data_IF_413386878855
#
_entry.id   IF_413386878855
#
_cell.length_a   1.000
_cell.length_b   1.000
_cell.length_c   1.000
_cell.angle_alpha   90.00
_cell.angle_beta   90.00
_cell.angle_gamma   90.00
#
_symmetry.space_group_name_H-M   'P 1'
#
loop_
_entity.id
_entity.type
_entity.pdbx_description
1 polymer ?
#
# COMPACT_ATOMS: atom_id res chain seq x y z
N UNK A 1 -18.46 37.01 -11.51
CA UNK A 1 -18.68 36.13 -11.73
C UNK A 1 -17.73 34.98 -12.31
N UNK A 2 -16.30 34.95 -11.53
CA UNK A 2 -15.37 34.35 -12.20
C UNK A 2 -15.20 33.09 -11.67
N UNK A 3 -15.25 33.55 -10.03
CA UNK A 3 -14.55 32.79 -9.21
C UNK A 3 -14.99 31.45 -8.81
N UNK A 4 -16.12 31.42 -8.95
CA UNK A 4 -17.17 30.05 -8.31
C UNK A 4 -17.42 29.56 -9.68
N UNK A 5 -17.28 29.20 -10.82
CA UNK A 5 -16.46 29.17 -12.30
C UNK A 5 -15.01 28.09 -11.82
N UNK A 6 -13.98 29.02 -11.28
CA UNK A 6 -12.97 28.10 -10.78
C UNK A 6 -13.21 26.74 -9.76
N UNK A 7 -13.70 27.00 -8.75
CA UNK A 7 -14.05 26.49 -7.73
C UNK A 7 -14.87 25.00 -8.52
N UNK A 8 -15.85 25.40 -9.05
CA UNK A 8 -16.47 23.82 -9.92
C UNK A 8 -15.69 22.63 -10.48
N UNK A 9 -14.61 23.98 -10.93
CA UNK A 9 -13.62 22.98 -11.96
C UNK A 9 -12.38 22.10 -10.81
N UNK A 10 -12.33 22.86 -9.83
CA UNK A 10 -11.58 22.16 -8.76
C UNK A 10 -12.00 21.25 -8.05
N UNK A 11 -12.97 20.89 -8.04
CA UNK A 11 -13.67 20.35 -7.46
C UNK A 11 -13.94 19.11 -7.86
N UNK A 12 -14.31 19.08 -9.51
CA UNK A 12 -14.32 18.33 -10.12
C UNK A 12 -13.25 17.42 -10.28
N UNK A 13 -12.08 18.09 -10.95
CA UNK A 13 -10.80 17.53 -10.77
C UNK A 13 -10.60 16.49 -9.61
N UNK A 14 -10.14 17.24 -8.46
CA UNK A 14 -10.42 16.67 -7.22
C UNK A 14 -11.25 15.26 -7.13
N UNK A 15 -12.60 15.10 -7.25
CA UNK A 15 -13.02 14.01 -7.45
C UNK A 15 -12.88 12.73 -8.66
N UNK A 16 -12.23 13.50 -9.63
CA UNK A 16 -11.98 12.77 -10.59
C UNK A 16 -10.53 11.90 -10.53
N UNK A 17 -9.52 12.68 -9.82
CA UNK A 17 -8.42 12.19 -9.31
C UNK A 17 -8.31 11.30 -8.14
N UNK A 18 -9.30 11.66 -7.09
CA UNK A 18 -9.84 10.26 -5.86
C UNK A 18 -10.29 9.25 -6.82
N UNK A 19 -10.88 9.21 -7.66
CA UNK A 19 -11.35 8.12 -8.65
C UNK A 19 -10.24 7.04 -9.34
N UNK A 20 -9.56 8.13 -9.96
CA UNK A 20 -7.95 7.02 -10.29
C UNK A 20 -7.46 6.86 -9.39
N UNK A 21 -7.18 7.41 -8.51
CA UNK A 21 -6.21 7.13 -7.47
C UNK A 21 -6.79 5.81 -7.29
N UNK A 22 -7.93 5.21 -6.77
CA UNK A 22 -8.62 4.14 -6.23
C UNK A 22 -8.03 2.75 -7.19
N UNK A 23 -8.66 3.39 -8.56
CA UNK A 23 -8.54 2.20 -9.25
C UNK A 23 -6.48 2.08 -9.55
N UNK A 24 -6.25 3.05 -9.68
CA UNK A 24 -4.37 2.34 -9.73
C UNK A 24 -4.13 1.58 -8.42
N UNK A 25 -4.35 1.94 -7.39
CA UNK A 25 -4.20 1.54 -5.88
C UNK A 25 -4.89 -0.08 -6.07
N UNK A 26 -6.04 -0.30 -6.60
CA UNK A 26 -6.26 -1.48 -6.91
C UNK A 26 -5.34 -2.55 -8.35
N UNK A 27 -5.04 -1.70 -8.97
CA UNK A 27 -4.19 -2.62 -10.00
C UNK A 27 -3.03 -2.10 -9.77
N UNK A 28 -2.24 -1.78 -9.21
CA UNK A 28 -0.94 -1.96 -8.62
C UNK A 28 -0.71 -3.46 -7.47
N UNK A 29 -1.90 -2.91 -6.23
CA UNK A 29 -2.32 -4.28 -5.27
C UNK A 29 -2.73 -5.59 -6.17
N UNK A 30 -3.29 -5.75 -7.38
CA UNK A 30 -3.90 -6.45 -8.24
C UNK A 30 -2.43 -7.60 -8.90
N UNK A 31 -1.67 -6.42 -9.79
CA UNK A 31 -0.57 -6.54 -10.82
C UNK A 31 0.89 -6.70 -9.91
N UNK A 32 1.39 -5.61 -9.20
CA UNK A 32 2.55 -6.12 -8.39
C UNK A 32 2.56 -6.87 -7.63
N UNK A 33 1.73 -7.79 -6.98
CA UNK A 33 1.41 -8.54 -5.72
C UNK A 33 1.42 -8.05 -4.60
N UNK A 34 1.52 -6.89 -4.60
CA UNK A 34 1.89 -6.05 -3.45
C UNK A 34 1.65 -5.83 -2.31
N UNK A 35 0.47 -6.16 -2.13
CA UNK A 35 -0.39 -6.68 -0.84
C UNK A 35 0.54 -7.55 0.11
N UNK A 36 1.47 -7.71 0.14
CA UNK A 36 2.63 -8.34 0.71
C UNK A 36 2.01 -7.64 2.41
N UNK A 37 1.68 -6.88 2.79
CA UNK A 37 1.15 -6.27 4.41
C UNK A 37 0.16 -6.90 4.63
N UNK A 38 -1.12 -6.50 3.32
CA UNK A 38 -2.24 -6.84 3.97
C UNK A 38 -2.19 -8.88 4.18
N UNK A 39 -1.81 -9.27 3.84
CA UNK A 39 -1.30 -10.44 3.66
C UNK A 39 -0.52 -10.97 5.29
N UNK A 40 0.59 -10.08 5.54
CA UNK A 40 0.88 -9.97 6.52
C UNK A 40 0.26 -9.86 7.91
N UNK A 41 -0.19 -9.06 7.63
CA UNK A 41 -1.96 -8.82 8.72
C UNK A 41 -2.41 -9.77 9.28
N UNK A 42 -3.19 -10.50 7.79
CA UNK A 42 -4.59 -11.76 8.03
C UNK A 42 -3.80 -12.44 8.45
N UNK A 43 -2.58 -12.50 8.03
CA UNK A 43 -1.70 -14.23 8.42
C UNK A 43 -1.48 -14.07 10.11
N UNK A 44 -0.90 -12.88 10.78
CA UNK A 44 -0.55 -12.86 11.75
C UNK A 44 -1.50 -12.21 12.75
N UNK A 45 -3.07 -12.09 12.12
CA UNK A 45 -4.21 -11.80 13.02
C UNK A 45 -4.78 -13.24 13.07
N UNK A 46 -4.59 -14.01 12.57
CA UNK A 46 -4.69 -15.39 12.49
C UNK A 46 -4.34 -16.44 13.09
N UNK A 47 -2.98 -16.33 13.42
CA UNK A 47 -1.85 -16.64 14.07
C UNK A 47 -1.46 -16.38 15.58
N UNK A 48 -1.59 -15.12 15.68
CA UNK A 48 -1.61 -14.21 17.06
C UNK A 48 -2.28 -13.22 16.97
N UNK A 49 -3.71 -13.20 17.90
CA UNK A 49 -4.47 -12.31 17.62
C UNK A 49 -4.29 -11.63 18.61
N UNK A 50 -3.48 -11.36 19.96
CA UNK A 50 -2.77 -10.78 20.96
C UNK A 50 -2.14 -10.72 20.88
N UNK A 51 -1.19 -10.37 19.66
CA UNK A 51 0.03 -9.75 18.89
C UNK A 51 -0.61 -8.28 18.38
N UNK A 52 -0.37 -7.60 18.06
CA UNK A 52 -0.58 -6.56 17.41
C UNK A 52 0.07 -6.29 15.99
N UNK A 53 -0.55 -6.25 15.02
CA UNK A 53 0.64 -6.28 14.08
C UNK A 53 1.59 -5.23 13.43
N UNK A 54 2.44 -5.22 13.50
CA UNK A 54 3.45 -4.12 12.72
C UNK A 54 2.86 -2.98 11.84
N UNK A 55 3.62 -1.96 12.46
CA UNK A 55 3.22 -1.10 11.35
C UNK A 55 3.29 -1.34 9.73
N UNK A 56 3.35 -0.45 8.91
CA UNK A 56 3.13 -0.97 7.26
C UNK A 56 4.92 -0.40 7.26
N UNK A 57 5.50 1.06 7.44
CA UNK A 57 6.59 1.13 7.74
C UNK A 57 7.61 0.12 8.52
N UNK A 58 7.17 -0.15 9.39
CA UNK A 58 8.32 -1.56 10.49
C UNK A 58 8.32 -2.43 9.83
N UNK A 59 6.96 -3.15 9.22
CA UNK A 59 7.52 -4.41 8.72
C UNK A 59 7.71 -4.58 7.39
N UNK A 60 7.82 -3.33 6.12
CA UNK A 60 8.57 -2.84 5.29
C UNK A 60 10.81 -2.95 5.83
N UNK A 61 10.57 -2.12 6.96
CA UNK A 61 12.10 -2.13 7.10
C UNK A 61 12.71 -3.19 7.73
N UNK A 62 11.52 -4.44 8.21
CA UNK A 62 11.94 -5.82 8.77
C UNK A 62 12.21 -6.68 7.45
N UNK A 63 11.02 -6.38 6.17
CA UNK A 63 11.67 -7.23 5.01
C UNK A 63 12.48 -7.20 4.40
N UNK A 64 12.99 -5.63 4.85
CA UNK A 64 13.94 -5.12 3.29
C UNK A 64 15.25 -5.45 4.30
N UNK A 65 15.15 -5.86 5.62
CA UNK A 65 16.69 -6.54 6.52
C UNK A 65 16.66 -7.77 6.25
N UNK A 66 15.63 -8.49 6.35
CA UNK A 66 15.55 -10.08 6.06
C UNK A 66 16.52 -10.22 4.69
N UNK A 67 15.47 -9.05 3.68
CA UNK A 67 16.43 -10.02 2.68
C UNK A 67 18.06 -9.54 2.16
N UNK A 68 18.02 -8.13 2.61
CA UNK A 68 19.65 -8.20 2.98
C UNK A 68 20.61 -8.96 4.09
N UNK A 69 20.12 -9.30 5.03
CA UNK A 69 20.54 -10.70 5.95
C UNK A 69 20.74 -11.97 5.19
N UNK A 70 19.51 -12.44 4.38
CA UNK A 70 19.46 -13.56 3.78
C UNK A 70 19.00 -13.46 2.00
N UNK A 71 20.50 -13.35 1.74
CA UNK A 71 20.26 -13.08 0.07
C UNK A 71 19.95 -14.54 -0.77
N UNK A 72 19.13 -14.91 -0.64
CA UNK A 72 18.44 -16.43 -0.69
C UNK A 72 18.72 -16.24 -2.12
N UNK A 73 20.17 -16.42 -2.67
CA UNK A 73 20.39 -16.18 -3.86
C UNK A 73 21.28 -16.22 -4.32
N UNK A 74 22.87 -16.61 -3.45
CA UNK A 74 23.91 -16.67 -3.75
C UNK A 74 24.56 -17.79 -3.82
N UNK A 75 23.81 -18.82 -4.39
CA UNK A 75 24.19 -20.33 -4.90
C UNK A 75 25.27 -19.83 -5.97
N UNK A 76 26.05 -19.56 -5.06
CA UNK A 76 27.62 -20.34 -5.96
C UNK A 76 27.51 -22.10 -6.77
#
# INVERSE_FOLDING_TARGET
MGADRKAGKDVALIETLRRGAGALRWYVGSVMGDNHYRRYVTHQSALHPDVPPLSESDYWRMRYRNQDANPEGRCC
#
